data_IF_653319250021
#
_entry.id   IF_653319250021
#
_cell.length_a   1.000
_cell.length_b   1.000
_cell.length_c   1.000
_cell.angle_alpha   90.00
_cell.angle_beta   90.00
_cell.angle_gamma   90.00
#
_symmetry.space_group_name_H-M   'P 1'
#
loop_
_entity.id
_entity.type
_entity.pdbx_description
1 polymer ?
#
# COMPACT_ATOMS: atom_id res chain seq x y z
N UNK A 1 32.10 -19.65 34.27
CA UNK A 1 30.81 -20.15 35.65
C UNK A 1 30.00 -21.55 35.38
N UNK A 2 30.13 -22.34 35.86
CA UNK A 2 29.17 -23.56 35.59
C UNK A 2 27.82 -23.77 35.11
N UNK A 3 27.65 -24.34 34.46
CA UNK A 3 26.19 -24.92 34.21
C UNK A 3 25.64 -26.29 34.11
N UNK A 4 25.04 -26.91 35.13
CA UNK A 4 24.48 -28.21 34.98
C UNK A 4 25.65 -28.66 34.45
N UNK A 5 26.95 -28.74 34.70
CA UNK A 5 28.52 -29.46 34.96
C UNK A 5 29.15 -29.06 33.67
N UNK A 6 28.47 -28.32 32.56
CA UNK A 6 29.08 -27.38 31.53
C UNK A 6 29.77 -26.38 31.58
N UNK A 7 31.04 -25.91 31.35
CA UNK A 7 31.66 -24.76 31.72
C UNK A 7 30.90 -23.47 31.01
N UNK A 8 30.38 -22.47 31.30
CA UNK A 8 29.98 -21.81 30.27
C UNK A 8 30.73 -20.19 30.53
N UNK A 9 31.34 -20.06 29.64
CA UNK A 9 32.02 -18.46 29.58
C UNK A 9 30.82 -17.72 29.07
N UNK A 10 30.93 -16.62 30.15
CA UNK A 10 30.11 -15.47 29.95
C UNK A 10 30.51 -14.48 28.81
N UNK A 11 29.89 -14.54 27.73
CA UNK A 11 30.64 -13.89 26.36
C UNK A 11 30.92 -12.50 27.14
N UNK A 12 31.61 -12.22 26.94
CA UNK A 12 32.48 -10.76 26.65
C UNK A 12 32.72 -9.66 26.06
N UNK A 13 30.79 -10.34 24.93
CA UNK A 13 30.21 -9.45 24.29
C UNK A 13 29.23 -8.48 24.83
N UNK A 14 29.29 -7.24 25.89
CA UNK A 14 28.45 -6.39 26.39
C UNK A 14 27.20 -7.08 27.11
N UNK A 15 27.76 -7.85 28.15
CA UNK A 15 26.57 -8.15 29.19
C UNK A 15 26.35 -7.70 30.18
N UNK A 16 26.85 -6.58 30.04
CA UNK A 16 26.16 -5.66 31.11
C UNK A 16 24.23 -5.25 30.62
N UNK A 17 23.39 -5.76 31.70
CA UNK A 17 21.88 -5.41 31.28
C UNK A 17 22.06 -3.71 31.38
N UNK A 18 22.16 -3.66 29.90
CA UNK A 18 21.55 -2.11 29.55
C UNK A 18 20.50 -1.52 30.88
N UNK A 19 20.62 -0.19 31.23
CA UNK A 19 20.12 0.99 32.47
C UNK A 19 18.37 0.85 31.67
N UNK A 20 17.51 1.55 32.32
CA UNK A 20 16.18 1.49 32.15
C UNK A 20 16.21 2.95 30.84
N UNK A 21 16.88 3.78 31.28
CA UNK A 21 17.47 4.68 30.72
C UNK A 21 17.76 4.69 29.20
N UNK A 22 19.03 3.49 28.94
CA UNK A 22 19.24 3.56 27.27
C UNK A 22 18.49 2.54 27.01
N UNK A 23 17.55 1.49 27.71
CA UNK A 23 16.59 1.14 26.79
C UNK A 23 15.26 1.99 26.03
N UNK A 24 15.19 2.89 27.38
CA UNK A 24 14.22 4.03 26.58
C UNK A 24 15.04 4.30 25.42
N UNK A 25 15.75 5.39 25.67
CA UNK A 25 16.61 5.93 24.61
C UNK A 25 16.79 5.07 23.43
N UNK A 26 16.95 3.71 22.81
CA UNK A 26 16.74 2.50 22.38
C UNK A 26 16.03 2.84 21.69
N UNK A 27 14.70 2.08 22.77
CA UNK A 27 13.46 2.29 21.77
C UNK A 27 12.77 3.55 21.11
N UNK A 28 13.04 4.49 21.89
CA UNK A 28 12.47 6.04 21.33
C UNK A 28 13.39 6.04 19.63
N UNK A 29 14.81 5.91 19.66
CA UNK A 29 15.70 5.66 18.05
C UNK A 29 15.03 4.53 17.60
N UNK A 30 14.75 3.65 17.79
CA UNK A 30 13.29 2.37 16.60
C UNK A 30 12.81 3.13 16.03
N UNK A 31 11.64 4.08 16.98
CA UNK A 31 9.93 4.13 16.75
C UNK A 31 10.92 5.31 16.00
N UNK A 32 11.58 6.40 16.23
CA UNK A 32 12.02 6.96 15.20
C UNK A 32 12.71 6.50 13.66
N UNK A 33 13.10 5.45 13.67
CA UNK A 33 13.57 5.10 12.41
C UNK A 33 12.59 4.71 11.81
N UNK A 34 11.49 3.76 12.23
CA UNK A 34 10.26 3.29 12.08
C UNK A 34 9.47 4.28 11.55
N UNK A 35 9.01 5.37 12.03
CA UNK A 35 8.28 6.51 11.39
C UNK A 35 8.76 7.08 10.10
N UNK A 36 10.43 7.13 10.17
CA UNK A 36 10.87 7.80 9.06
C UNK A 36 10.40 6.77 7.98
N UNK A 37 11.24 5.52 8.26
CA UNK A 37 11.01 4.48 6.52
C UNK A 37 9.56 3.95 6.55
N UNK A 38 8.49 4.47 7.20
CA UNK A 38 7.04 4.40 6.54
C UNK A 38 7.02 5.82 5.97
N UNK A 39 7.14 6.91 6.18
CA UNK A 39 6.90 8.45 5.63
C UNK A 39 7.71 8.06 4.54
N UNK A 40 8.77 7.46 4.02
CA UNK A 40 9.56 7.29 2.74
C UNK A 40 8.49 6.00 2.03
N UNK A 41 8.04 5.04 2.37
CA UNK A 41 7.35 4.25 1.84
C UNK A 41 5.69 4.86 1.52
N UNK A 42 5.31 5.49 2.28
CA UNK A 42 4.08 6.99 2.02
C UNK A 42 4.09 6.85 0.98
N UNK A 43 5.02 8.30 1.01
CA UNK A 43 5.33 8.88 0.16
C UNK A 43 5.96 8.36 -1.47
N UNK A 44 6.79 7.51 -1.52
CA UNK A 44 6.49 6.45 -2.22
C UNK A 44 5.28 5.66 -3.22
N UNK A 45 4.74 5.09 -2.41
CA UNK A 45 3.96 4.67 -3.07
C UNK A 45 2.44 5.82 -3.03
N UNK A 46 2.37 6.80 -3.00
CA UNK A 46 1.77 8.08 -3.59
C UNK A 46 1.91 8.66 -4.55
N UNK A 47 3.39 8.94 -4.90
CA UNK A 47 4.10 8.97 -6.03
C UNK A 47 4.12 7.66 -7.08
N UNK A 48 4.14 6.39 -6.83
CA UNK A 48 3.76 5.81 -7.49
C UNK A 48 1.88 5.45 -7.74
N UNK A 49 1.18 5.77 -7.04
CA UNK A 49 -0.25 5.89 -7.19
C UNK A 49 -0.76 7.33 -8.01
N UNK A 50 0.28 8.44 -8.13
CA UNK A 50 -0.21 9.65 -9.00
C UNK A 50 0.27 9.07 -10.25
N UNK A 51 1.17 8.63 -11.05
CA UNK A 51 1.80 7.76 -11.91
C UNK A 51 0.81 6.94 -12.28
N UNK A 52 0.34 6.02 -11.62
CA UNK A 52 -0.54 4.69 -12.62
C UNK A 52 -1.52 5.33 -12.00
N UNK A 53 -2.22 5.38 -13.40
CA UNK A 53 -3.83 6.08 -13.74
C UNK A 53 -5.06 4.88 -13.62
N UNK A 54 -4.31 3.67 -13.31
CA UNK A 54 -5.19 2.48 -12.61
C UNK A 54 -6.02 1.96 -14.47
N UNK A 55 -5.96 2.80 -15.69
CA UNK A 55 -6.38 2.23 -16.58
C UNK A 55 -6.84 0.78 -17.46
N UNK A 56 -5.78 -0.03 -16.59
CA UNK A 56 -6.56 -1.65 -17.23
C UNK A 56 -7.61 -2.38 -16.19
N UNK A 57 -7.84 -1.61 -15.40
CA UNK A 57 -8.92 -1.57 -14.27
C UNK A 57 -10.16 -1.58 -14.56
N UNK A 58 -10.93 -2.56 -14.45
CA UNK A 58 -12.10 -2.18 -15.26
C UNK A 58 -13.19 -0.98 -13.93
N UNK A 59 -13.30 0.35 -14.26
CA UNK A 59 -13.57 1.13 -13.38
C UNK A 59 -15.07 1.03 -12.90
N UNK A 60 -15.44 0.85 -11.74
CA UNK A 60 -16.29 0.37 -11.05
C UNK A 60 -17.58 1.60 -10.84
N UNK A 61 -17.81 2.72 -11.66
CA UNK A 61 -18.38 3.76 -12.47
C UNK A 61 -19.33 3.24 -12.69
N UNK A 62 -20.88 3.82 -12.87
CA UNK A 62 -21.80 3.38 -13.64
C UNK A 62 -21.68 4.49 -14.72
N UNK A 63 -22.20 4.64 -16.04
CA UNK A 63 -22.00 5.55 -17.01
C UNK A 63 -24.24 5.40 -17.22
N UNK A 64 -24.69 6.29 -16.92
CA UNK A 64 -26.28 6.06 -17.24
C UNK A 64 -26.76 7.05 -18.45
N UNK A 65 -26.81 6.13 -19.72
CA UNK A 65 -27.78 6.93 -21.02
C UNK A 65 -29.18 7.45 -21.07
N UNK A 66 -29.34 8.71 -21.25
CA UNK A 66 -30.17 8.79 -21.04
C UNK A 66 -31.12 8.85 -22.63
N UNK A 67 -32.38 7.92 -23.40
CA UNK A 67 -33.14 8.20 -24.26
C UNK A 67 -34.39 8.44 -24.10
N UNK A 68 -34.74 9.30 -24.94
CA UNK A 68 -36.21 9.91 -25.33
C UNK A 68 -37.29 8.64 -25.60
N UNK A 69 -37.58 7.89 -26.71
CA UNK A 69 -38.36 6.58 -26.72
C UNK A 69 -37.89 5.67 -26.37
N UNK A 70 -39.16 4.41 -26.17
CA UNK A 70 -39.42 3.07 -25.70
C UNK A 70 -38.37 2.65 -26.56
N UNK A 71 -38.45 2.81 -27.81
CA UNK A 71 -38.11 2.14 -29.09
C UNK A 71 -36.17 2.47 -29.11
N UNK A 72 -36.16 3.12 -28.79
CA UNK A 72 -34.58 3.54 -28.85
C UNK A 72 -33.96 3.04 -28.01
N UNK A 73 -34.73 2.60 -26.77
CA UNK A 73 -34.15 1.88 -25.58
C UNK A 73 -33.93 0.72 -26.37
N UNK A 74 -34.64 -0.08 -26.65
CA UNK A 74 -34.45 -1.96 -27.14
C UNK A 74 -33.69 -1.60 -28.58
N UNK A 75 -33.61 -0.75 -28.97
CA UNK A 75 -32.11 -1.04 -30.23
C UNK A 75 -31.06 -0.03 -29.67
N UNK A 76 -30.93 -0.01 -28.65
CA UNK A 76 -29.73 0.45 -28.20
C UNK A 76 -28.32 0.17 -28.26
N UNK A 77 -27.67 0.56 -29.53
CA UNK A 77 -26.05 0.12 -29.72
C UNK A 77 -24.96 0.90 -28.91
N UNK A 78 -24.42 0.73 -28.39
CA UNK A 78 -23.30 1.75 -27.73
C UNK A 78 -22.16 2.30 -28.55
N UNK A 79 -21.60 1.26 -29.75
CA UNK A 79 -20.90 1.96 -30.84
C UNK A 79 -21.54 2.84 -31.35
N UNK A 80 -22.60 2.43 -32.15
CA UNK A 80 -23.13 3.34 -32.69
C UNK A 80 -23.48 5.08 -32.21
N UNK A 81 -24.27 4.51 -30.76
CA UNK A 81 -23.93 5.98 -30.20
C UNK A 81 -23.04 7.09 -29.89
N UNK A 82 -21.37 6.40 -29.51
CA UNK A 82 -20.61 6.69 -29.26
C UNK A 82 -19.76 7.27 -30.64
N UNK A 83 -20.00 7.02 -31.92
CA UNK A 83 -19.47 6.83 -32.77
C UNK A 83 -17.80 6.40 -33.18
N UNK A 84 -18.20 4.70 -31.85
CA UNK A 84 -16.54 4.71 -31.94
C UNK A 84 -16.90 2.94 -32.74
N UNK A 85 -15.56 2.28 -32.68
CA UNK A 85 -15.38 0.81 -32.95
C UNK A 85 -15.78 -0.13 -32.18
N UNK A 86 -16.97 -1.24 -32.12
CA UNK A 86 -17.43 -2.38 -31.03
C UNK A 86 -16.20 -2.58 -30.17
N UNK A 87 -15.14 -2.87 -30.62
CA UNK A 87 -13.94 -3.36 -29.60
C UNK A 87 -13.82 -1.86 -28.31
N UNK A 88 -13.91 -0.98 -28.49
CA UNK A 88 -13.72 0.48 -27.96
C UNK A 88 -15.11 0.74 -26.75
N UNK A 89 -16.18 0.38 -27.51
CA UNK A 89 -17.00 0.85 -26.85
C UNK A 89 -17.42 0.62 -25.43
N UNK A 90 -16.62 -0.54 -24.88
CA UNK A 90 -16.76 -1.52 -23.63
C UNK A 90 -15.50 -0.68 -22.67
N UNK A 91 -14.73 0.27 -23.25
CA UNK A 91 -13.85 0.90 -22.32
C UNK A 91 -14.24 2.41 -21.72
N UNK A 92 -13.60 2.83 -20.85
CA UNK A 92 -13.98 3.58 -20.04
C UNK A 92 -13.44 5.03 -20.10
N UNK A 93 -12.20 4.83 -20.55
CA UNK A 93 -11.44 5.76 -21.06
C UNK A 93 -10.90 6.17 -22.51
N UNK A 94 -10.70 6.91 -23.17
CA UNK A 94 -9.65 6.92 -24.31
C UNK A 94 -10.49 5.93 -25.57
N UNK A 95 -11.94 6.75 -25.73
CA UNK A 95 -12.84 6.41 -27.08
C UNK A 95 -12.44 6.88 -27.62
N UNK A 96 -11.45 7.03 -28.96
CA UNK A 96 -11.89 7.38 -29.96
C UNK A 96 -13.10 7.41 -31.07
N UNK A 97 -13.22 8.80 -32.03
CA UNK A 97 -14.11 8.33 -32.95
C UNK A 97 -13.89 7.52 -34.18
N UNK A 98 -14.63 7.31 -34.92
CA UNK A 98 -14.05 7.01 -36.25
C UNK A 98 -13.78 7.72 -37.21
N UNK A 99 -13.89 8.95 -36.98
CA UNK A 99 -13.21 10.02 -37.39
C UNK A 99 -11.72 10.35 -37.16
N UNK A 100 -11.65 10.03 -35.05
CA UNK A 100 -10.23 9.75 -35.44
C UNK A 100 -9.46 8.61 -34.89
N UNK A 101 -10.14 7.85 -35.42
CA UNK A 101 -9.28 6.83 -36.08
C UNK A 101 -8.37 6.62 -37.38
N UNK A 102 -9.15 7.51 -37.98
CA UNK A 102 -8.76 7.79 -39.21
C UNK A 102 -8.19 8.53 -39.39
N UNK A 103 -7.52 9.35 -38.50
CA UNK A 103 -6.64 10.29 -38.46
C UNK A 103 -5.48 9.57 -37.47
N UNK A 104 -4.13 10.04 -38.25
CA UNK A 104 -2.52 9.12 -37.40
C UNK A 104 -2.55 9.97 -36.53
N UNK A 105 -2.99 11.05 -35.87
CA UNK A 105 -3.05 12.03 -34.78
C UNK A 105 -3.13 11.23 -33.31
N UNK A 106 -3.79 9.97 -33.60
CA UNK A 106 -4.40 9.53 -31.98
C UNK A 106 -3.39 8.89 -31.75
N UNK A 107 -2.34 8.16 -32.64
CA UNK A 107 -1.56 6.82 -31.97
C UNK A 107 -0.50 7.51 -31.33
N UNK A 108 -0.66 8.00 -30.22
CA UNK A 108 0.54 8.29 -29.26
C UNK A 108 0.73 6.91 -28.50
N UNK A 109 1.93 5.99 -29.29
CA UNK A 109 1.95 5.06 -28.58
C UNK A 109 2.98 3.44 -28.91
N UNK A 110 3.36 3.03 -28.41
CA UNK A 110 3.96 2.23 -29.14
C UNK A 110 3.83 1.22 -30.18
N UNK A 111 4.00 1.02 -31.54
CA UNK A 111 3.47 0.65 -32.35
C UNK A 111 4.01 -0.98 -33.08
N UNK A 112 5.43 -0.66 -32.31
CA UNK A 112 5.73 -2.11 -32.34
C UNK A 112 5.42 -3.54 -30.98
N UNK A 113 5.34 -4.50 -31.19
CA UNK A 113 4.95 -6.10 -30.78
C UNK A 113 5.58 -5.69 -29.20
N UNK A 114 7.22 -5.80 -29.60
CA UNK A 114 8.51 -6.20 -28.68
C UNK A 114 8.03 -4.83 -27.79
N UNK A 115 7.63 -3.37 -28.09
CA UNK A 115 7.62 -2.14 -27.52
C UNK A 115 6.62 -2.27 -26.30
N UNK A 116 5.22 -2.93 -27.12
CA UNK A 116 4.18 -3.18 -25.96
C UNK A 116 4.09 -4.11 -25.30
N UNK A 117 4.78 -5.06 -25.28
CA UNK A 117 5.30 -5.88 -23.85
C UNK A 117 6.51 -5.19 -23.21
N UNK A 118 7.01 -4.33 -23.86
CA UNK A 118 8.25 -3.64 -22.63
C UNK A 118 7.28 -2.64 -21.74
N UNK A 119 6.72 -1.99 -22.56
CA UNK A 119 5.78 -0.84 -21.55
C UNK A 119 4.81 -1.93 -20.87
N UNK A 120 3.39 -2.72 -21.12
CA UNK A 120 3.51 -4.10 -20.27
C UNK A 120 4.12 -4.06 -18.96
N UNK A 121 5.22 -4.45 -19.38
CA UNK A 121 6.40 -5.03 -18.17
C UNK A 121 6.55 -4.05 -16.78
N UNK A 122 6.85 -3.22 -17.81
CA UNK A 122 7.52 -1.66 -16.91
C UNK A 122 5.89 -1.22 -15.92
N UNK A 123 4.99 -1.74 -16.65
CA UNK A 123 3.70 -1.20 -16.33
C UNK A 123 3.72 -1.84 -15.19
N UNK A 124 3.91 -3.60 -14.84
CA UNK A 124 3.42 -4.25 -13.96
C UNK A 124 4.58 -4.40 -13.11
N UNK A 125 5.81 -3.92 -13.53
CA UNK A 125 6.95 -3.99 -12.11
C UNK A 125 6.10 -2.37 -11.58
N UNK A 126 6.12 -1.66 -11.58
CA UNK A 126 5.25 -0.52 -11.10
C UNK A 126 4.50 -0.86 -10.01
N UNK A 127 3.18 -1.45 -10.74
CA UNK A 127 2.06 -2.10 -10.41
C UNK A 127 2.56 -3.40 -8.61
N UNK A 128 3.77 -4.08 -9.10
CA UNK A 128 4.19 -4.56 -7.82
C UNK A 128 4.88 -3.94 -7.13
N UNK A 129 5.79 -2.95 -7.40
CA UNK A 129 6.25 -1.90 -6.10
C UNK A 129 5.67 -1.31 -5.46
N UNK A 130 4.22 -0.71 -6.00
CA UNK A 130 3.29 -0.43 -5.48
C UNK A 130 2.59 -1.39 -4.30
N UNK A 131 2.03 -2.25 -4.75
CA UNK A 131 1.41 -3.41 -3.91
C UNK A 131 1.98 -3.87 -2.70
N UNK A 132 3.56 -4.04 -3.02
CA UNK A 132 4.53 -4.12 -2.03
C UNK A 132 4.97 -3.19 -0.71
N UNK A 133 4.97 -2.19 -1.23
CA UNK A 133 4.98 -0.51 -0.41
C UNK A 133 3.85 -0.47 0.52
N UNK A 134 2.75 -0.86 -0.25
CA UNK A 134 1.13 -0.52 0.73
C UNK A 134 1.13 -1.70 1.40
N UNK A 135 1.97 -3.32 1.29
CA UNK A 135 1.85 -4.62 2.34
C UNK A 135 2.80 -3.54 3.46
N UNK A 136 4.22 -3.27 3.15
CA UNK A 136 5.30 -3.10 3.94
C UNK A 136 4.89 -1.95 4.92
N UNK A 137 3.54 -0.80 4.09
CA UNK A 137 3.19 -0.15 5.21
C UNK A 137 2.24 -0.63 6.43
N UNK A 138 1.47 -0.85 5.61
CA UNK A 138 0.43 -2.03 6.55
C UNK A 138 2.03 -3.13 7.86
N UNK A 139 2.40 -3.19 7.52
CA UNK A 139 3.77 -4.17 8.50
C UNK A 139 4.22 -3.01 9.24
N UNK A 140 4.98 -2.02 8.56
CA UNK A 140 5.22 -0.96 9.59
C UNK A 140 4.54 -0.38 10.65
N UNK A 141 3.26 -0.24 10.31
CA UNK A 141 2.29 0.50 11.51
C UNK A 141 2.06 -0.68 12.33
N UNK A 142 2.12 -1.56 12.03
CA UNK A 142 2.06 -3.02 13.47
C UNK A 142 3.46 -3.05 14.70
N UNK A 143 4.72 -3.11 13.91
CA UNK A 143 5.28 -2.85 14.41
C UNK A 143 5.29 -1.70 15.15
N UNK A 144 5.38 -0.53 14.80
CA UNK A 144 5.34 0.46 15.65
C UNK A 144 4.25 0.74 16.35
N UNK A 145 3.29 0.41 16.29
CA UNK A 145 2.38 0.55 17.40
C UNK A 145 2.98 -0.56 18.86
N UNK A 146 3.32 -1.93 18.28
CA UNK A 146 3.69 -2.62 19.56
C UNK A 146 5.04 -2.01 20.27
N UNK A 147 6.12 -1.52 19.55
CA UNK A 147 7.10 -0.80 20.01
C UNK A 147 6.65 0.19 20.61
N UNK A 148 5.48 1.16 20.19
CA UNK A 148 4.58 2.28 21.02
C UNK A 148 4.41 2.08 22.32
N UNK A 149 3.53 0.80 22.27
CA UNK A 149 3.18 0.37 23.56
C UNK A 149 4.20 -0.14 24.18
N UNK A 150 5.45 -0.75 23.95
CA UNK A 150 5.96 -0.58 25.01
C UNK A 150 7.13 -0.05 26.02
N UNK A 151 7.09 1.42 24.94
CA UNK A 151 7.67 2.33 25.23
C UNK A 151 6.68 3.18 25.93
N UNK A 152 5.54 2.75 25.91
CA UNK A 152 4.53 3.47 26.56
C UNK A 152 4.26 2.80 28.16
N UNK A 153 4.82 1.74 28.13
CA UNK A 153 4.75 0.38 29.04
C UNK A 153 6.09 0.74 29.97
N UNK A 154 6.78 1.08 29.77
CA UNK A 154 8.30 2.11 30.01
C UNK A 154 7.97 3.39 31.15
N UNK A 155 7.09 4.27 30.66
CA UNK A 155 6.74 4.91 31.13
C UNK A 155 6.16 5.09 32.86
N UNK A 156 6.07 6.13 33.23
CA UNK A 156 5.77 6.26 35.10
C UNK A 156 4.20 6.11 34.68
N UNK A 157 3.84 5.95 36.24
CA UNK A 157 2.17 5.72 36.76
C UNK A 157 1.77 4.07 36.82
N UNK A 158 0.80 3.59 37.54
CA UNK A 158 0.48 2.47 38.00
C UNK A 158 -0.42 2.33 37.08
N UNK A 159 0.01 0.87 36.14
CA UNK A 159 -0.67 0.28 34.82
C UNK A 159 -1.22 -1.16 35.52
N UNK A 160 -2.42 -1.38 34.55
CA UNK A 160 -2.36 -3.23 34.57
C UNK A 160 -2.93 -3.22 33.14
N UNK A 161 -2.27 -4.23 32.99
CA UNK A 161 -2.80 -5.28 31.54
C UNK A 161 -4.35 -5.79 31.56
N UNK A 162 -4.53 -5.59 30.60
CA UNK A 162 -6.13 -5.49 30.22
C UNK A 162 -6.66 -6.91 29.28
N UNK A 163 -5.63 -6.89 27.96
CA UNK A 163 -5.52 -8.09 26.81
C UNK A 163 -4.28 -8.61 26.83
N UNK A 164 -4.50 -9.68 26.52
CA UNK A 164 -3.02 -9.98 25.66
C UNK A 164 -3.00 -9.72 24.08
N UNK A 165 -1.48 -10.19 23.74
CA UNK A 165 -1.44 -10.12 22.67
C UNK A 165 -1.49 -10.82 22.01
N UNK A 166 -2.87 -10.24 20.54
CA UNK A 166 -3.57 -11.83 19.86
C UNK A 166 -3.89 -11.08 18.54
N UNK A 167 -3.44 -11.75 17.39
CA UNK A 167 -3.56 -11.51 15.66
C UNK A 167 -2.42 -10.39 15.17
N UNK A 168 -1.90 -10.22 16.07
CA UNK A 168 -0.48 -9.25 15.92
C UNK A 168 -0.90 -7.76 16.19
N UNK A 169 -1.85 -7.85 17.03
CA UNK A 169 -1.97 -6.77 17.73
C UNK A 169 -1.30 -6.52 19.18
N UNK A 170 -0.98 -5.25 19.56
CA UNK A 170 -0.27 -5.14 20.60
C UNK A 170 -1.06 -5.36 21.93
N UNK A 171 -0.69 -5.86 23.32
CA UNK A 171 -1.20 -5.94 24.12
C UNK A 171 -2.15 -4.63 25.10
N UNK A 172 -3.24 -4.55 25.36
CA UNK A 172 -3.79 -3.28 25.92
C UNK A 172 -3.53 -3.14 27.51
N UNK A 173 -2.99 -2.07 27.49
CA UNK A 173 -2.94 -1.76 29.24
C UNK A 173 -3.44 -0.73 29.41
N UNK A 174 -4.04 -0.46 30.82
CA UNK A 174 -5.06 0.46 31.57
C UNK A 174 -4.47 1.39 32.28
N UNK A 175 -4.03 2.55 32.53
CA UNK A 175 -3.51 3.37 33.75
C UNK A 175 -4.75 3.38 34.43
N UNK A 176 -4.18 3.78 35.34
CA UNK A 176 -5.34 4.63 36.24
C UNK A 176 -5.15 5.97 36.67
N UNK A 177 -6.78 6.49 36.98
CA UNK A 177 -6.35 8.03 36.85
C UNK A 177 -6.00 8.34 38.17
N UNK A 178 -5.12 9.33 38.01
CA UNK A 178 -4.97 10.14 39.86
C UNK A 178 -6.16 10.43 39.98
#
# INVERSE_FOLDING_TARGET
KTKNGVHVEERRDGSEKLTHSEVSLMKSQDLSYLHMKRAVDEKKAGRLQDQLHLLTENPMNKHTIFLDDEKQIQNFDAAEHFDTAPELAGRAFNRPRKSQLASDEVLTGPSNMKEMKKAERQREAKYRELSQRLKRGKQLTRVMERKQTEKNVMGKGRKRKVADSEGGKPPVYKWQKK
#
